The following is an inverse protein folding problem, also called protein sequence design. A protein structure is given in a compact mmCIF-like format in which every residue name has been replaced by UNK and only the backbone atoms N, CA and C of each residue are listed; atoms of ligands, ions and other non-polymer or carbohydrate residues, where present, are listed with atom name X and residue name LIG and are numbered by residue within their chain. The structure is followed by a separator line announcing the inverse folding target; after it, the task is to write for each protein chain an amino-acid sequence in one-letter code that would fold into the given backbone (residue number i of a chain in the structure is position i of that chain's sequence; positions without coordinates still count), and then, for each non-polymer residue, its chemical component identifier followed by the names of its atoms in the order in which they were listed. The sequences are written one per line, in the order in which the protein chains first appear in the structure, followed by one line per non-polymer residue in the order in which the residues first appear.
data_IF_424032162330
#
_entry.id   IF_424032162330
#
_cell.length_a   1.000
_cell.length_b   1.000
_cell.length_c   1.000
_cell.angle_alpha   90.00
_cell.angle_beta   90.00
_cell.angle_gamma   90.00
#
_symmetry.space_group_name_H-M   'P 1'
#
loop_
_entity.id
_entity.type
_entity.pdbx_description
1 polymer ?
#
# COMPACT_ATOMS: atom_id res chain seq x y z
N UNK A 1 34.79 43.18 26.66
CA UNK A 1 33.46 42.45 26.67
C UNK A 1 33.51 41.61 25.37
N UNK A 2 33.83 41.17 24.79
CA UNK A 2 32.95 40.62 23.09
C UNK A 2 32.24 39.52 23.42
N UNK A 3 31.03 39.00 23.37
CA UNK A 3 29.95 38.30 23.72
C UNK A 3 30.05 37.70 22.43
N UNK A 4 30.12 36.42 22.39
CA UNK A 4 29.67 35.07 21.37
C UNK A 4 28.63 35.19 21.26
N UNK A 5 27.73 34.99 19.75
CA UNK A 5 26.68 34.76 19.23
C UNK A 5 26.79 33.82 18.24
N UNK A 6 27.20 32.75 18.42
CA UNK A 6 26.99 32.02 16.79
C UNK A 6 25.99 32.00 16.12
N UNK A 7 25.62 32.42 15.10
CA UNK A 7 24.22 32.02 14.17
C UNK A 7 24.72 30.85 13.76
N UNK A 8 24.42 29.57 14.24
CA UNK A 8 24.39 28.44 13.20
C UNK A 8 23.16 28.38 12.44
N UNK A 9 23.77 28.95 11.57
CA UNK A 9 23.42 28.47 9.85
C UNK A 9 22.80 27.33 10.45
N UNK A 10 21.52 26.72 10.41
CA UNK A 10 20.84 25.44 9.73
C UNK A 10 20.46 25.69 8.71
N UNK A 11 21.59 25.26 7.73
CA UNK A 11 21.36 24.97 6.43
C UNK A 11 20.23 23.90 6.69
N UNK A 12 19.46 23.57 5.64
CA UNK A 12 18.28 22.60 5.70
C UNK A 12 18.93 21.73 4.91
N UNK A 13 19.36 20.74 5.07
CA UNK A 13 19.68 19.33 4.24
C UNK A 13 19.50 19.77 2.89
N UNK A 14 19.77 19.41 2.08
CA UNK A 14 20.07 19.87 0.16
C UNK A 14 19.52 18.04 -0.04
N UNK A 15 18.32 17.58 0.12
CA UNK A 15 17.97 16.60 -0.04
C UNK A 15 17.93 16.46 -1.64
N UNK A 16 19.13 15.79 -2.32
CA UNK A 16 19.33 15.59 -3.97
C UNK A 16 18.05 15.40 -4.44
N UNK A 17 17.26 16.40 -5.19
CA UNK A 17 16.03 15.88 -5.92
C UNK A 17 15.96 15.16 -6.92
N UNK A 18 16.60 13.76 -6.53
CA UNK A 18 16.93 12.54 -7.67
C UNK A 18 16.80 11.22 -6.70
N UNK A 19 16.30 11.03 -5.86
CA UNK A 19 15.37 10.22 -5.04
C UNK A 19 13.97 10.00 -5.61
N UNK A 20 13.72 10.31 -7.14
CA UNK A 20 12.68 9.84 -7.70
C UNK A 20 12.47 8.40 -7.35
N UNK A 21 11.95 7.86 -6.53
CA UNK A 21 12.08 6.19 -6.29
C UNK A 21 11.64 5.78 -7.34
N UNK A 22 11.99 5.09 -8.24
CA UNK A 22 11.27 4.30 -9.57
C UNK A 22 10.66 2.72 -8.75
N UNK A 23 10.64 2.90 -7.64
CA UNK A 23 9.68 1.32 -6.08
C UNK A 23 8.34 2.01 -6.86
N UNK A 24 7.92 3.01 -7.18
CA UNK A 24 6.41 3.30 -7.57
C UNK A 24 5.92 2.55 -8.93
N UNK A 25 6.84 1.90 -9.36
CA UNK A 25 6.87 0.99 -10.82
C UNK A 25 7.11 0.04 -11.26
N UNK A 26 7.45 -1.07 -10.46
CA UNK A 26 7.35 -2.19 -10.18
C UNK A 26 5.97 -2.29 -10.50
N UNK A 27 6.13 -3.19 -12.04
CA UNK A 27 4.72 -3.80 -12.57
C UNK A 27 4.49 -5.07 -11.20
N UNK A 28 3.10 -5.02 -10.66
CA UNK A 28 2.41 -6.04 -9.94
C UNK A 28 3.05 -7.31 -10.89
N UNK A 29 3.47 -8.07 -9.97
CA UNK A 29 4.15 -9.42 -10.61
C UNK A 29 2.67 -10.12 -11.19
N UNK A 30 2.51 -10.73 -11.98
CA UNK A 30 1.90 -11.20 -12.80
C UNK A 30 0.98 -12.39 -11.53
N UNK A 31 0.01 -13.51 -11.82
CA UNK A 31 -0.09 -14.38 -11.17
C UNK A 31 0.93 -15.41 -10.69
N UNK A 32 1.22 -15.77 -11.99
CA UNK A 32 2.22 -16.71 -12.05
C UNK A 32 3.61 -16.93 -11.46
N UNK A 33 4.50 -15.59 -11.52
CA UNK A 33 5.55 -14.91 -11.14
C UNK A 33 4.93 -14.92 -9.32
N UNK A 34 3.87 -14.99 -9.09
CA UNK A 34 4.15 -14.60 -7.76
C UNK A 34 4.17 -15.89 -7.31
N UNK A 35 3.35 -17.23 -7.91
CA UNK A 35 3.50 -18.23 -7.53
C UNK A 35 4.50 -19.00 -7.41
N UNK A 36 5.95 -18.43 -8.19
CA UNK A 36 6.77 -18.82 -8.27
C UNK A 36 7.57 -18.15 -7.15
N UNK A 37 7.21 -17.00 -7.10
CA UNK A 37 8.11 -16.07 -5.75
C UNK A 37 7.72 -16.88 -4.29
N UNK A 38 6.50 -17.57 -4.31
CA UNK A 38 5.91 -18.02 -2.92
C UNK A 38 6.74 -19.23 -3.02
N UNK A 39 6.60 -19.98 -4.09
CA UNK A 39 7.44 -21.57 -4.30
C UNK A 39 8.71 -21.52 -4.06
N UNK A 40 9.40 -20.65 -4.18
CA UNK A 40 10.74 -20.20 -4.08
C UNK A 40 10.94 -19.96 -2.46
N UNK A 41 10.02 -18.79 -1.68
CA UNK A 41 9.96 -18.71 -0.35
C UNK A 41 9.90 -20.36 0.51
N UNK A 42 8.82 -20.60 -0.33
CA UNK A 42 8.60 -21.99 0.57
C UNK A 42 9.98 -23.41 0.33
N UNK A 43 10.60 -23.16 -0.64
CA UNK A 43 11.74 -23.71 -0.49
C UNK A 43 12.72 -23.72 0.31
N UNK A 44 12.73 -22.29 0.44
CA UNK A 44 13.94 -21.77 0.91
C UNK A 44 13.75 -21.72 2.33
N UNK A 45 12.81 -21.37 3.10
CA UNK A 45 12.19 -21.18 4.78
C UNK A 45 11.07 -22.07 5.38
N UNK A 46 10.57 -22.79 4.26
CA UNK A 46 9.53 -23.91 4.41
C UNK A 46 8.08 -23.95 4.09
N UNK A 47 7.47 -24.73 4.90
CA UNK A 47 6.19 -24.31 4.22
C UNK A 47 5.58 -23.16 5.08
N UNK A 48 4.60 -22.45 4.20
CA UNK A 48 4.01 -21.15 4.45
C UNK A 48 2.64 -21.71 5.42
N UNK A 49 2.34 -21.36 6.30
CA UNK A 49 1.10 -21.61 7.30
C UNK A 49 -0.17 -20.72 6.33
N UNK A 50 -1.36 -21.44 6.40
CA UNK A 50 -2.60 -20.53 6.16
C UNK A 50 -2.56 -19.30 6.53
N UNK A 51 -2.15 -18.95 7.27
CA UNK A 51 -2.37 -17.41 8.35
C UNK A 51 -1.23 -16.65 7.35
N UNK A 52 -0.27 -16.98 7.23
CA UNK A 52 0.40 -16.66 6.21
C UNK A 52 0.36 -16.13 5.28
N UNK A 53 -0.47 -17.04 4.50
CA UNK A 53 -0.47 -16.99 2.63
C UNK A 53 -1.96 -15.86 2.93
N UNK A 54 -3.04 -16.15 3.83
CA UNK A 54 -3.77 -15.64 4.15
C UNK A 54 -3.43 -13.65 4.35
N UNK A 55 -2.76 -13.38 5.25
CA UNK A 55 -2.40 -12.31 5.48
C UNK A 55 -1.17 -11.76 4.10
N UNK A 56 -0.72 -12.34 3.17
CA UNK A 56 0.24 -12.04 2.23
C UNK A 56 -0.72 -11.60 0.60
N UNK A 57 -2.00 -12.36 0.71
CA UNK A 57 -3.05 -12.39 -0.35
C UNK A 57 -4.06 -10.90 0.29
N UNK A 58 -3.80 -10.43 1.41
CA UNK A 58 -4.54 -9.44 2.08
C UNK A 58 -4.21 -8.06 1.78
N UNK A 59 -2.50 -8.25 1.75
CA UNK A 59 -1.55 -7.50 1.62
C UNK A 59 -1.53 -6.67 0.12
N UNK A 60 -1.58 -8.06 -0.69
CA UNK A 60 -0.96 -7.60 -1.83
C UNK A 60 -2.53 -7.13 -2.43
N UNK A 61 -3.63 -7.84 -2.55
CA UNK A 61 -5.57 -7.13 -2.25
C UNK A 61 -5.11 -5.83 -1.93
N UNK A 62 -4.93 -4.86 -1.27
CA UNK A 62 -4.60 -3.80 -0.44
C UNK A 62 -4.01 -2.65 -1.46
N UNK A 63 -2.85 -3.39 -1.82
CA UNK A 63 -2.00 -2.75 -2.49
C UNK A 63 -2.25 -2.42 -3.88
N UNK A 64 -2.76 -3.62 -4.60
CA UNK A 64 -3.56 -3.74 -5.30
C UNK A 64 -4.92 -2.68 -5.78
N UNK A 65 -5.75 -2.52 -4.62
CA UNK A 65 -7.16 -1.69 -4.39
C UNK A 65 -6.08 0.00 -4.58
N UNK A 66 -5.48 0.40 -3.18
CA UNK A 66 -4.97 1.07 -3.77
C UNK A 66 -4.31 1.98 -5.38
N UNK A 67 -3.76 0.94 -5.49
CA UNK A 67 -2.80 1.38 -7.42
C UNK A 67 -4.03 1.49 -7.87
N UNK A 68 -5.35 0.66 -8.15
CA UNK A 68 -6.22 1.06 -8.90
C UNK A 68 -6.87 2.37 -8.33
N UNK A 69 -7.12 3.06 -7.43
CA UNK A 69 -7.75 4.14 -6.78
C UNK A 69 -6.61 5.24 -7.46
N UNK A 70 -5.50 5.39 -7.39
CA UNK A 70 -4.68 5.89 -7.93
C UNK A 70 -4.96 6.26 -9.58
N UNK A 71 -4.86 5.17 -10.47
CA UNK A 71 -5.13 5.16 -11.58
C UNK A 71 -6.40 5.74 -11.86
N UNK A 72 -7.54 5.43 -11.26
CA UNK A 72 -8.65 5.62 -11.26
C UNK A 72 -9.07 7.44 -11.37
N UNK A 73 -8.26 7.89 -10.49
CA UNK A 73 -8.27 9.46 -10.11
C UNK A 73 -7.31 10.26 -10.51
N UNK A 74 -6.22 9.54 -10.86
CA UNK A 74 -4.81 10.31 -11.63
C UNK A 74 -4.19 10.58 -10.24
N UNK A 75 -4.71 10.75 -9.15
CA UNK A 75 -3.67 11.39 -7.45
C UNK A 75 -3.30 9.88 -6.88
N UNK A 76 -1.60 10.94 -6.72
CA UNK A 76 -1.08 10.36 -5.32
C UNK A 76 -0.39 11.19 -4.46
N UNK A 77 -0.85 11.08 -3.31
CA UNK A 77 -1.47 9.47 -2.83
C UNK A 77 -2.65 9.77 -2.79
N UNK A 78 -3.38 8.32 -2.86
CA UNK A 78 -4.92 7.94 -2.81
C UNK A 78 -5.47 9.25 -1.99
N UNK A 79 -6.96 9.50 -1.89
CA UNK A 79 -7.37 10.03 -1.03
C UNK A 79 -7.52 9.46 0.43
N UNK A 80 -7.10 10.24 0.75
CA UNK A 80 -7.02 9.94 2.67
C UNK A 80 -8.33 8.80 3.10
N UNK A 81 -9.74 9.78 3.14
CA UNK A 81 -10.81 8.72 3.30
C UNK A 81 -11.17 7.60 2.56
N UNK A 82 -10.73 7.05 1.72
CA UNK A 82 -10.18 6.01 0.76
C UNK A 82 -9.42 5.26 1.19
N UNK A 83 -8.29 5.78 1.21
CA UNK A 83 -7.05 4.77 1.97
C UNK A 83 -7.10 4.34 3.55
N UNK A 84 -8.20 4.96 4.41
CA UNK A 84 -8.72 4.81 5.53
C UNK A 84 -9.45 3.79 5.49
N UNK A 85 -10.73 3.74 4.99
CA UNK A 85 -11.17 2.69 4.77
C UNK A 85 -10.80 1.60 4.29
N UNK A 86 -9.79 1.33 3.11
CA UNK A 86 -9.02 0.01 2.56
C UNK A 86 -8.16 -0.44 3.81
N UNK A 87 -7.59 0.40 4.46
CA UNK A 87 -7.03 0.26 5.59
C UNK A 87 -7.21 -0.96 6.73
N UNK A 88 -8.52 -0.11 7.03
CA UNK A 88 -9.58 -0.89 8.38
C UNK A 88 -10.38 -2.03 8.09
N UNK A 89 -10.35 -1.96 6.20
CA UNK A 89 -11.07 -3.39 5.71
C UNK A 89 -10.01 -4.39 5.67
N UNK A 90 -8.90 -4.23 5.67
CA UNK A 90 -7.60 -5.54 5.16
C UNK A 90 -7.51 -5.43 6.79
N UNK A 91 -7.29 -4.93 7.37
CA UNK A 91 -7.39 -5.50 8.90
C UNK A 91 -8.02 -6.37 9.56
N UNK A 92 -9.37 -6.81 8.74
CA UNK A 92 -10.28 -7.81 9.06
C UNK A 92 -10.17 -8.87 8.21
N UNK A 93 -9.15 -8.70 7.08
CA UNK A 93 -9.41 -9.61 6.54
C UNK A 93 -7.88 -10.53 6.32
N UNK A 94 -6.98 -10.66 7.62
CA UNK A 94 -6.35 -11.63 7.94
C UNK A 94 -6.81 -12.72 8.89
N UNK A 95 -7.81 -13.33 9.00
CA UNK A 95 -9.00 -13.84 9.90
C UNK A 95 -8.58 -15.08 8.89
N UNK A 96 -8.30 -16.30 9.38
CA UNK A 96 -8.37 -17.17 8.30
C UNK A 96 -9.27 -18.05 8.58
N UNK A 97 -10.30 -18.03 9.24
CA UNK A 97 -11.37 -17.74 9.23
C UNK A 97 -12.52 -17.40 8.35
N UNK A 98 -11.78 -16.69 7.79
CA UNK A 98 -12.74 -15.64 6.71
C UNK A 98 -12.54 -16.04 5.17
N UNK A 99 -13.46 -16.89 4.64
CA UNK A 99 -13.53 -16.96 3.61
C UNK A 99 -13.84 -16.21 2.39
N UNK A 100 -13.79 -15.42 2.89
CA UNK A 100 -14.18 -13.94 1.48
C UNK A 100 -12.42 -13.47 0.80
N UNK A 101 -13.29 -13.92 -0.53
CA UNK A 101 -11.59 -13.39 -1.37
C UNK A 101 -11.32 -11.78 -1.05
N UNK A 102 -10.02 -11.61 -0.50
CA UNK A 102 -9.99 -10.30 -0.10
C UNK A 102 -9.86 -9.35 -1.04
N UNK A 103 -9.50 -9.76 -2.57
CA UNK A 103 -9.51 -9.25 -3.61
C UNK A 103 -10.66 -8.48 -4.33
N UNK A 104 -11.91 -9.09 -4.27
CA UNK A 104 -13.18 -8.87 -4.16
C UNK A 104 -14.10 -8.03 -3.69
N UNK A 105 -13.40 -8.45 -2.05
CA UNK A 105 -13.63 -7.82 -0.90
C UNK A 105 -13.33 -6.36 -0.94
N UNK A 106 -11.90 -5.62 -1.00
CA UNK A 106 -10.97 -4.65 -1.36
C UNK A 106 -11.75 -3.84 -2.48
N UNK A 107 -11.98 -4.69 -3.20
CA UNK A 107 -11.93 -3.39 -4.67
C UNK A 107 -13.29 -3.30 -4.43
N UNK A 108 -14.68 -3.64 -3.93
CA UNK A 108 -15.71 -3.31 -3.87
C UNK A 108 -15.61 -2.12 -2.32
N UNK A 109 -14.78 -2.20 -1.58
CA UNK A 109 -14.80 -1.31 -0.50
C UNK A 109 -13.94 0.17 -1.15
N UNK A 110 -12.98 -0.31 -1.75
CA UNK A 110 -12.25 0.95 -2.82
C UNK A 110 -13.44 1.47 -4.00
N UNK A 111 -14.88 1.27 -4.40
CA UNK A 111 -15.27 1.50 -5.47
C UNK A 111 -16.34 2.06 -4.70
N UNK A 112 -16.98 1.95 -3.41
CA UNK A 112 -18.06 2.54 -2.95
C UNK A 112 -17.22 3.82 -1.91
N UNK A 113 -16.18 3.47 -1.35
CA UNK A 113 -15.42 4.32 -0.89
C UNK A 113 -14.65 5.71 -1.73
N UNK A 114 -14.18 5.03 -2.53
CA UNK A 114 -14.24 6.60 -3.91
C UNK A 114 -15.53 7.51 -4.67
N UNK A 115 -16.43 5.86 -4.48
CA UNK A 115 -18.15 6.82 -5.06
C UNK A 115 -18.62 8.06 -4.19
N UNK A 116 -18.13 7.42 -2.65
CA UNK A 116 -19.16 8.70 -1.59
C UNK A 116 -17.77 9.54 -1.50
N UNK A 117 -16.28 9.56 -1.88
CA UNK A 117 -15.72 10.70 -1.75
C UNK A 117 -15.59 11.70 -2.68
N UNK A 118 -16.38 10.99 -4.15
CA UNK A 118 -16.54 11.79 -5.44
C UNK A 118 -17.63 12.66 -5.21
N UNK A 119 -18.98 12.45 -4.64
CA UNK A 119 -20.54 13.03 -4.51
C UNK A 119 -20.30 13.94 -3.32
N UNK A 120 -19.40 13.91 -2.36
CA UNK A 120 -19.72 15.32 -0.88
C UNK A 120 -18.55 16.17 -2.23
N UNK A 121 -19.62 17.57 -1.58
CA UNK A 121 -19.10 18.86 -2.11
C UNK A 121 -18.14 19.30 -1.54
N UNK A 122 -17.01 19.65 -2.47
CA UNK A 122 -15.98 20.63 -2.29
C UNK A 122 -16.35 21.97 -0.96
#
# INVERSE_FOLDING_TARGET
MIGANGAALVTPPIYPRHMRTTYSDSPALSAEERARALALVERICGPLDAATRRTGAALEAHAAALAWVRKTTGRSPSPAPVAAALRQAAAGLHDVADERDPREVLFAIAEEALAAHLAEPA
#
